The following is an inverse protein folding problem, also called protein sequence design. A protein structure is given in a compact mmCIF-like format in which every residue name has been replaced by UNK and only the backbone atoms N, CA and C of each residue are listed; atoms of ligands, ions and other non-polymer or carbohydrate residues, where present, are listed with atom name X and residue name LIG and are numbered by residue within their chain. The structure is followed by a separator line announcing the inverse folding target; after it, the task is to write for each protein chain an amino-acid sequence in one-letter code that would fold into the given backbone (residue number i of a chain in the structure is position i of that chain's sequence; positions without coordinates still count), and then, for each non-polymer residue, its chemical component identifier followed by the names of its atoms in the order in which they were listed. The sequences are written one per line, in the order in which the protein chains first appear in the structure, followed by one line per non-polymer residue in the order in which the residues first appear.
data_IF_011443569642
#
_entry.id   IF_011443569642
#
_cell.length_a   1.000
_cell.length_b   1.000
_cell.length_c   1.000
_cell.angle_alpha   90.00
_cell.angle_beta   90.00
_cell.angle_gamma   90.00
#
_symmetry.space_group_name_H-M   'P 1'
#
loop_
_entity.id
_entity.type
_entity.pdbx_description
1 polymer ?
#
# COMPACT_ATOMS: atom_id res chain seq x y z
N UNK A 1 1.32 8.80 -30.71
CA UNK A 1 0.52 7.83 -30.74
C UNK A 1 -0.03 7.13 -29.43
N UNK A 2 1.54 6.42 -28.85
CA UNK A 2 1.29 6.02 -27.53
C UNK A 2 0.46 7.06 -26.30
N UNK A 3 0.82 8.34 -26.27
CA UNK A 3 0.30 8.87 -25.21
C UNK A 3 -0.94 9.33 -25.49
N UNK A 4 -1.63 9.16 -26.63
CA UNK A 4 -3.11 9.38 -26.77
C UNK A 4 -3.61 8.42 -26.77
N UNK A 5 -3.30 6.98 -26.60
CA UNK A 5 -3.46 5.60 -26.22
C UNK A 5 -3.61 5.55 -24.75
N UNK A 6 -2.69 6.30 -23.90
CA UNK A 6 -2.97 6.02 -22.41
C UNK A 6 -3.59 6.89 -21.86
N UNK A 7 -3.41 8.12 -22.44
CA UNK A 7 -4.50 9.23 -22.13
C UNK A 7 -6.10 8.51 -22.14
N UNK A 8 -6.53 7.45 -23.17
CA UNK A 8 -7.69 7.36 -23.45
C UNK A 8 -8.24 6.39 -22.69
N UNK A 9 -6.90 5.64 -22.63
CA UNK A 9 -6.75 4.24 -21.38
C UNK A 9 -7.44 4.55 -19.97
N UNK A 10 -6.65 6.11 -19.92
CA UNK A 10 -7.00 6.64 -17.98
C UNK A 10 -8.18 7.31 -18.08
N UNK A 11 -8.43 8.03 -19.51
CA UNK A 11 -9.91 8.52 -19.23
C UNK A 11 -11.25 7.13 -19.05
N UNK A 12 -11.00 6.41 -19.77
CA UNK A 12 -12.22 5.34 -20.63
C UNK A 12 -12.33 4.19 -19.26
N UNK A 13 -11.30 3.70 -18.50
CA UNK A 13 -11.71 3.41 -17.86
C UNK A 13 -11.08 3.13 -16.37
N UNK A 14 -9.71 2.94 -16.34
CA UNK A 14 -8.76 2.45 -15.87
C UNK A 14 -8.55 2.88 -14.48
N UNK A 15 -9.54 3.19 -13.46
CA UNK A 15 -9.27 3.20 -11.85
C UNK A 15 -8.56 2.47 -11.61
N UNK A 16 -8.55 1.10 -12.18
CA UNK A 16 -7.55 -0.17 -11.61
C UNK A 16 -6.75 -0.53 -12.69
N UNK A 17 -6.05 -1.27 -12.37
CA UNK A 17 -5.42 -2.09 -13.08
C UNK A 17 -4.94 -3.55 -12.79
N UNK A 18 -4.92 -4.85 -13.71
CA UNK A 18 -4.39 -5.76 -12.81
C UNK A 18 -3.06 -6.08 -13.15
N UNK A 19 -2.48 -6.82 -12.26
CA UNK A 19 -0.70 -6.98 -11.76
C UNK A 19 -0.58 -7.92 -12.55
N UNK A 20 0.49 -8.11 -13.19
CA UNK A 20 1.29 -9.22 -14.00
C UNK A 20 1.38 -10.55 -13.26
N UNK A 21 1.55 -11.27 -13.58
CA UNK A 21 1.65 -12.86 -13.93
C UNK A 21 2.97 -12.85 -14.00
N UNK A 22 3.95 -12.66 -12.82
CA UNK A 22 5.32 -12.89 -12.59
C UNK A 22 5.67 -12.75 -10.82
N UNK A 23 7.02 -13.59 -10.70
CA UNK A 23 7.46 -13.50 -9.14
C UNK A 23 7.32 -12.32 -8.47
N UNK A 24 7.10 -11.12 -8.71
CA UNK A 24 6.85 -10.28 -8.03
C UNK A 24 5.16 -9.93 -7.24
N UNK A 25 4.11 -10.46 -8.13
CA UNK A 25 3.18 -11.03 -7.79
C UNK A 25 2.75 -11.81 -6.81
N UNK A 26 3.45 -12.83 -7.12
CA UNK A 26 3.55 -13.81 -6.28
C UNK A 26 3.80 -13.68 -4.95
N UNK A 27 5.08 -12.71 -4.75
CA UNK A 27 5.28 -12.38 -3.42
C UNK A 27 4.62 -11.74 -2.96
N UNK A 28 3.55 -10.55 -3.34
CA UNK A 28 2.92 -10.02 -2.75
C UNK A 28 1.36 -10.44 -2.42
N UNK A 29 1.24 -11.66 -3.53
CA UNK A 29 -0.07 -12.53 -3.06
C UNK A 29 0.03 -13.20 -1.55
N UNK A 30 1.34 -13.35 -1.22
CA UNK A 30 1.89 -14.35 -0.40
C UNK A 30 1.00 -13.50 1.18
N UNK A 31 1.23 -12.02 0.70
CA UNK A 31 0.60 -11.31 1.80
C UNK A 31 -0.41 -10.40 1.92
N UNK A 32 -1.24 -10.53 0.52
CA UNK A 32 -2.27 -9.87 0.21
C UNK A 32 -3.23 -11.23 0.27
N UNK A 33 -3.37 -12.27 -0.34
CA UNK A 33 -4.12 -13.06 0.29
C UNK A 33 -5.21 -13.51 0.80
N UNK A 34 -4.28 -13.19 2.29
CA UNK A 34 -5.48 -13.23 3.15
C UNK A 34 -6.34 -12.49 3.68
N UNK A 35 -6.29 -10.83 2.53
CA UNK A 35 -7.14 -9.81 2.38
C UNK A 35 -7.93 -10.05 1.47
N UNK A 36 -8.18 -10.73 0.79
CA UNK A 36 -9.50 -10.82 -0.23
C UNK A 36 -10.56 -10.65 -0.05
N UNK A 37 -11.42 -9.45 -0.52
CA UNK A 37 -13.10 -8.79 -0.26
C UNK A 37 -12.11 -7.60 0.76
N UNK A 38 -11.38 -7.30 0.70
CA UNK A 38 -10.69 -5.98 1.45
C UNK A 38 -10.27 -5.04 0.82
N UNK A 39 -10.34 -3.35 0.59
CA UNK A 39 -9.54 -2.56 0.16
C UNK A 39 -8.17 -2.82 0.96
N UNK A 40 -6.93 -2.86 0.38
CA UNK A 40 -5.61 -2.73 0.94
C UNK A 40 -4.68 -1.55 0.59
N UNK A 41 -4.65 -1.00 1.85
CA UNK A 41 -3.61 0.15 2.17
C UNK A 41 -2.31 -0.11 1.56
N UNK A 42 -1.31 -0.27 1.54
CA UNK A 42 -0.23 -0.49 1.36
C UNK A 42 0.87 0.93 1.64
N UNK A 43 2.09 0.54 2.86
CA UNK A 43 2.87 1.35 2.72
C UNK A 43 4.42 0.84 3.14
N UNK A 44 5.00 1.59 2.01
CA UNK A 44 6.35 0.82 1.77
C UNK A 44 7.28 2.26 2.58
N UNK A 45 7.75 1.57 3.75
CA UNK A 45 8.67 2.41 4.80
C UNK A 45 9.85 1.43 5.14
N UNK A 46 10.52 2.08 6.02
CA UNK A 46 11.34 2.06 6.56
C UNK A 46 11.77 2.63 7.76
N UNK A 47 12.30 2.02 8.82
CA UNK A 47 12.84 2.28 10.54
C UNK A 47 13.85 3.60 10.35
N UNK A 48 14.29 3.80 8.96
CA UNK A 48 15.49 5.06 9.26
C UNK A 48 14.94 6.14 8.52
N UNK A 49 13.71 6.06 7.83
CA UNK A 49 13.17 7.03 6.99
C UNK A 49 12.06 7.83 8.18
N UNK A 50 12.94 9.30 8.31
CA UNK A 50 11.50 10.08 9.15
C UNK A 50 10.62 10.66 8.52
N UNK A 51 10.21 10.89 7.09
CA UNK A 51 9.06 11.18 6.29
C UNK A 51 7.75 10.18 6.80
N UNK A 52 8.55 8.47 6.56
CA UNK A 52 7.62 7.38 6.79
C UNK A 52 7.21 7.13 8.53
N UNK A 53 8.18 7.36 9.13
CA UNK A 53 7.55 7.27 10.38
C UNK A 53 6.31 9.04 10.57
N UNK A 54 6.83 9.59 10.73
CA UNK A 54 6.35 10.84 10.72
C UNK A 54 4.74 10.80 10.22
N UNK A 55 4.13 10.05 9.05
CA UNK A 55 3.31 10.07 8.23
C UNK A 55 2.87 8.54 9.16
N UNK A 56 3.58 7.74 9.63
CA UNK A 56 2.61 6.00 10.24
C UNK A 56 2.27 7.35 11.67
N UNK A 57 3.17 7.73 11.98
CA UNK A 57 2.41 8.33 13.71
C UNK A 57 1.20 9.29 13.29
N UNK A 58 1.46 10.37 12.01
CA UNK A 58 0.53 11.45 11.67
C UNK A 58 -1.06 10.66 11.88
N UNK A 59 -1.19 9.87 11.50
CA UNK A 59 -1.91 8.89 10.38
C UNK A 59 -2.94 8.24 11.79
N UNK A 60 -2.38 7.74 12.74
CA UNK A 60 -2.15 6.78 14.11
C UNK A 60 -3.97 6.78 14.04
N UNK A 61 -4.48 8.03 14.28
CA UNK A 61 -6.07 8.18 15.01
C UNK A 61 -6.41 7.72 13.86
N UNK A 62 -6.52 8.15 12.48
CA UNK A 62 -7.05 8.14 11.39
C UNK A 62 -7.66 6.41 11.18
N UNK A 63 -6.09 5.90 11.05
CA UNK A 63 -6.24 4.21 10.63
C UNK A 63 -6.98 3.48 11.60
N UNK A 64 -7.19 4.25 13.59
CA UNK A 64 -7.94 3.25 14.14
C UNK A 64 -9.31 3.45 14.03
N UNK A 65 -9.65 4.33 13.29
CA UNK A 65 -11.01 4.75 13.03
C UNK A 65 -11.54 4.01 11.88
N UNK A 66 -10.83 3.92 10.79
CA UNK A 66 -10.76 2.89 9.62
C UNK A 66 -11.29 1.19 10.04
N UNK A 67 -10.11 0.83 10.77
CA UNK A 67 -9.96 -0.14 11.22
C UNK A 67 -11.40 -0.83 11.76
N UNK A 68 -12.14 0.25 12.06
CA UNK A 68 -13.18 -0.28 12.58
C UNK A 68 -14.64 -0.75 11.21
N UNK A 69 -14.16 -0.39 10.34
CA UNK A 69 -14.72 -0.79 9.12
C UNK A 69 -13.95 -2.06 8.02
N UNK A 70 -14.87 -3.16 8.74
CA UNK A 70 -13.99 -4.77 8.50
C UNK A 70 -13.35 -5.22 6.96
N UNK A 71 -13.89 -3.67 6.01
CA UNK A 71 -13.70 -4.15 4.36
C UNK A 71 -12.11 -3.70 4.58
N UNK A 72 -11.47 -2.96 5.11
CA UNK A 72 -10.01 -1.90 4.99
C UNK A 72 -9.12 -2.89 6.21
N UNK A 73 -8.10 -2.93 4.81
CA UNK A 73 -6.53 -3.76 5.78
C UNK A 73 -5.66 -2.40 5.54
N UNK A 74 -5.21 -2.27 6.73
CA UNK A 74 -3.38 -1.52 6.39
C UNK A 74 -2.17 -2.43 6.25
N UNK A 75 -1.45 -2.49 5.65
CA UNK A 75 -0.18 -3.27 4.99
C UNK A 75 0.42 -2.43 5.14
N UNK A 76 1.35 -2.65 5.93
CA UNK A 76 2.80 -1.72 6.24
C UNK A 76 3.97 -3.14 5.91
N UNK A 77 5.07 -2.46 4.70
CA UNK A 77 6.29 -3.70 3.86
C UNK A 77 7.38 -2.99 4.01
N UNK A 78 8.25 -3.17 4.36
CA UNK A 78 9.66 -2.91 4.47
C UNK A 78 10.64 -4.17 4.15
N UNK A 79 12.12 -4.00 4.46
CA UNK A 79 12.41 -4.75 4.19
C UNK A 79 13.74 -4.73 5.13
N UNK A 80 14.87 -6.36 5.32
CA UNK A 80 15.79 -6.46 6.46
C UNK A 80 16.67 -5.56 6.16
N UNK A 81 17.29 -5.10 5.09
CA UNK A 81 17.82 -4.24 4.65
C UNK A 81 18.20 -2.92 5.47
N UNK A 82 17.43 -2.25 5.37
CA UNK A 82 16.78 -0.56 5.22
C UNK A 82 16.23 -0.54 7.11
N UNK A 83 15.50 -1.71 7.44
CA UNK A 83 15.00 -1.67 8.86
C UNK A 83 15.50 -3.02 9.71
N UNK A 84 16.72 -2.62 10.07
CA UNK A 84 17.26 -3.37 11.22
C UNK A 84 16.41 -4.56 11.97
N UNK A 85 16.81 -5.73 12.73
CA UNK A 85 15.18 -6.47 13.25
C UNK A 85 14.98 -5.58 14.21
N UNK A 86 16.00 -5.09 15.34
CA UNK A 86 15.99 -4.52 16.59
C UNK A 86 14.73 -3.43 16.41
N UNK A 87 15.27 -2.57 16.01
CA UNK A 87 14.68 -1.05 15.55
C UNK A 87 13.25 -1.32 14.99
N UNK A 88 13.19 -2.23 14.24
CA UNK A 88 11.94 -2.51 13.39
C UNK A 88 10.91 -3.39 14.45
N UNK A 89 11.53 -4.29 15.36
CA UNK A 89 10.72 -4.92 16.27
C UNK A 89 10.04 -3.66 17.24
N UNK A 90 10.82 -2.71 17.57
CA UNK A 90 10.55 -1.95 18.59
C UNK A 90 9.26 -0.94 18.26
N UNK A 91 9.73 -0.31 16.94
CA UNK A 91 8.85 0.53 16.23
C UNK A 91 7.82 -0.14 15.98
N UNK A 92 7.36 -1.66 15.36
CA UNK A 92 6.03 -2.03 15.43
C UNK A 92 5.63 -2.25 16.55
N UNK A 93 6.04 -2.81 17.72
CA UNK A 93 5.17 -3.05 18.69
C UNK A 93 4.98 -1.37 19.90
N UNK A 94 5.35 -0.72 18.96
CA UNK A 94 4.91 0.72 19.26
C UNK A 94 3.97 1.43 18.98
N UNK A 95 3.57 1.26 17.33
CA UNK A 95 3.19 2.03 16.79
C UNK A 95 2.21 1.69 15.73
N UNK A 96 2.60 0.44 14.90
CA UNK A 96 1.96 -0.54 14.23
C UNK A 96 1.34 -1.80 15.13
N UNK A 97 1.41 -1.70 16.17
CA UNK A 97 0.52 -3.37 16.66
C UNK A 97 -0.48 -3.33 16.44
N UNK A 98 -1.43 -2.70 15.87
CA UNK A 98 -2.74 -3.25 15.57
C UNK A 98 -3.09 -3.13 13.84
N UNK A 99 -2.04 -3.23 13.13
CA UNK A 99 -1.68 -3.15 11.62
C UNK A 99 -0.87 -4.40 11.23
N UNK A 100 -1.05 -4.90 9.88
CA UNK A 100 -0.35 -5.93 9.63
C UNK A 100 1.09 -5.56 8.88
N UNK A 101 1.96 -5.95 9.17
CA UNK A 101 3.80 -5.91 9.35
C UNK A 101 4.69 -6.64 8.69
N UNK A 102 5.18 -6.55 7.52
CA UNK A 102 6.16 -7.51 6.87
C UNK A 102 7.41 -6.27 6.98
N UNK A 103 8.12 -7.48 7.30
CA UNK A 103 9.49 -7.25 7.04
C UNK A 103 10.30 -8.65 5.60
N UNK A 104 10.82 -7.92 4.74
CA UNK A 104 11.07 -9.14 3.56
C UNK A 104 12.29 -8.85 3.71
N UNK A 105 12.89 -9.96 2.96
CA UNK A 105 14.46 -10.14 2.59
C UNK A 105 14.38 -8.91 1.46
N UNK A 106 15.63 -8.05 1.14
CA UNK A 106 16.20 -7.52 0.49
C UNK A 106 15.78 -7.88 -1.21
N UNK A 107 15.46 -8.95 -1.43
CA UNK A 107 15.73 -9.36 -2.78
C UNK A 107 14.03 -9.48 -2.88
N UNK A 108 13.24 -9.75 -2.63
CA UNK A 108 11.80 -9.95 -2.58
C UNK A 108 10.95 -8.90 -2.26
N UNK A 109 11.85 -7.47 -1.54
CA UNK A 109 11.41 -6.25 -1.34
C UNK A 109 11.76 -5.46 -2.89
N UNK A 110 12.85 -5.43 -3.04
CA UNK A 110 13.15 -5.24 -4.44
C UNK A 110 12.47 -5.78 -5.74
N UNK A 111 11.90 -6.89 -5.75
CA UNK A 111 10.98 -7.19 -6.93
C UNK A 111 9.78 -6.26 -6.16
N UNK A 112 9.28 -5.82 -5.11
CA UNK A 112 7.94 -5.29 -4.91
C UNK A 112 7.90 -3.94 -5.52
N UNK A 113 9.41 -3.36 -5.57
CA UNK A 113 9.87 -2.05 -5.55
C UNK A 113 9.84 -2.38 -7.27
N UNK A 114 10.07 -2.79 -7.61
CA UNK A 114 9.70 -2.35 -9.53
C UNK A 114 8.42 -2.75 -9.72
N UNK A 115 8.09 -3.81 -9.15
CA UNK A 115 6.54 -3.98 -9.83
C UNK A 115 5.49 -2.62 -9.46
N UNK A 116 5.77 -2.26 -8.74
CA UNK A 116 4.87 -0.69 -8.58
C UNK A 116 5.78 0.26 -8.91
N UNK A 117 7.08 0.23 -9.67
CA UNK A 117 7.61 1.29 -9.77
C UNK A 117 8.23 2.47 -8.80
N UNK A 118 9.01 2.00 -7.95
CA UNK A 118 9.12 3.16 -7.02
C UNK A 118 10.07 3.11 -6.29
N UNK A 119 11.47 4.19 -6.59
CA UNK A 119 12.88 4.44 -6.29
C UNK A 119 12.93 5.17 -4.51
N UNK A 120 12.12 5.52 -4.39
CA UNK A 120 11.59 6.64 -2.38
C UNK A 120 10.51 6.24 -1.91
N UNK A 121 10.84 6.51 -0.71
CA UNK A 121 9.73 5.83 0.50
C UNK A 121 9.46 6.94 1.14
N UNK A 122 8.36 7.61 1.59
CA UNK A 122 7.08 6.33 1.76
C UNK A 122 6.48 6.33 0.18
N UNK A 123 6.19 4.88 0.06
CA UNK A 123 5.38 5.07 -1.34
C UNK A 123 4.25 4.29 -0.84
N UNK A 124 2.69 4.36 -1.34
CA UNK A 124 1.71 3.87 -1.53
C UNK A 124 0.96 3.41 -2.09
N UNK A 125 0.06 2.17 -1.94
CA UNK A 125 -0.68 1.61 -3.03
C UNK A 125 -1.94 1.59 -2.37
N UNK A 126 -2.81 1.25 -3.72
CA UNK A 126 -4.18 0.89 -2.75
C UNK A 126 -4.37 -0.14 -4.09
N UNK A 127 -5.08 -1.33 -3.37
CA UNK A 127 -5.36 -2.42 -3.91
C UNK A 127 -6.86 -2.53 -3.55
N UNK A 128 -7.79 -3.24 -4.55
CA UNK A 128 -9.33 -3.31 -4.44
C UNK A 128 -9.63 -5.01 -3.94
N UNK A 129 -11.10 -5.27 -3.85
CA UNK A 129 -11.83 -6.11 -3.63
C UNK A 129 -10.88 -7.99 -4.47
N UNK A 130 -10.86 -7.46 -5.43
CA UNK A 130 -9.85 -8.21 -5.98
C UNK A 130 -8.45 -8.64 -6.07
N UNK A 131 -8.17 -7.90 -5.71
CA UNK A 131 -6.51 -7.59 -5.53
C UNK A 131 -5.82 -6.66 -6.76
N UNK A 132 -6.64 -6.03 -8.07
CA UNK A 132 -6.38 -5.06 -8.55
C UNK A 132 -5.69 -3.89 -7.94
N UNK A 133 -4.76 -2.88 -8.44
CA UNK A 133 -4.14 -2.29 -7.92
C UNK A 133 -5.24 -0.96 -8.28
N UNK A 134 -5.46 0.32 -8.10
CA UNK A 134 -6.48 1.60 -7.87
C UNK A 134 -5.75 2.53 -8.33
N UNK A 135 -5.76 3.35 -8.73
CA UNK A 135 -4.60 4.52 -9.47
C UNK A 135 -4.84 5.26 -8.19
N UNK A 136 -3.85 6.00 -7.70
CA UNK A 136 -4.35 6.94 -6.84
C UNK A 136 -3.04 8.05 -7.61
N UNK A 137 -3.35 9.39 -6.86
CA UNK A 137 -2.55 10.54 -7.49
C UNK A 137 -1.41 10.46 -7.03
N UNK A 138 -0.96 9.79 -6.44
CA UNK A 138 0.46 10.02 -5.60
C UNK A 138 0.50 10.71 -4.32
N UNK A 139 -0.25 11.01 -3.93
CA UNK A 139 -0.52 12.05 -2.25
C UNK A 139 -0.49 11.15 -1.31
N UNK A 140 0.21 11.81 -0.29
CA UNK A 140 0.44 11.20 1.00
C UNK A 140 -0.91 10.46 1.72
N UNK A 141 -1.04 9.48 2.48
CA UNK A 141 -1.75 9.16 3.06
C UNK A 141 -2.24 10.02 4.37
N UNK A 142 -3.05 10.35 4.83
CA UNK A 142 -4.05 10.87 5.23
C UNK A 142 -5.42 10.46 5.33
N UNK A 143 -5.64 10.94 6.54
CA UNK A 143 -7.56 10.99 7.31
C UNK A 143 -8.53 11.26 5.69
N UNK A 144 -7.93 12.50 5.31
CA UNK A 144 -8.78 12.96 4.58
C UNK A 144 -8.77 12.04 2.96
N UNK A 145 -7.34 11.97 2.80
CA UNK A 145 -6.99 10.72 1.98
C UNK A 145 -7.69 9.51 1.56
N UNK A 146 -7.88 8.84 2.97
CA UNK A 146 -8.46 7.58 3.25
C UNK A 146 -10.45 7.56 2.92
N UNK A 147 -10.89 8.73 3.50
CA UNK A 147 -11.95 8.63 3.80
C UNK A 147 -12.19 9.00 1.76
N UNK A 148 -11.77 10.06 1.63
CA UNK A 148 -12.34 10.19 -0.17
C UNK A 148 -11.73 9.14 -1.50
N UNK A 149 -10.76 8.29 -0.78
CA UNK A 149 -10.58 7.28 -1.98
C UNK A 149 -11.58 6.48 -1.23
N UNK A 150 -11.83 6.30 -0.34
CA UNK A 150 -13.16 4.80 0.34
C UNK A 150 -13.82 5.32 -0.31
N UNK A 151 -14.61 6.30 -0.70
CA UNK A 151 -15.85 6.72 -0.90
C UNK A 151 -16.10 6.74 -2.60
N UNK A 152 -14.56 7.23 -2.89
CA UNK A 152 -14.32 6.77 -4.51
C UNK A 152 -14.57 6.00 -5.30
N UNK A 153 -13.92 4.58 -4.28
CA UNK A 153 -13.28 3.87 -5.12
C UNK A 153 -14.84 3.06 -4.66
N UNK A 154 -15.85 3.18 -3.96
CA UNK A 154 -17.22 2.38 -3.91
C UNK A 154 -18.05 3.29 -4.63
N UNK A 155 -18.19 4.38 -5.18
CA UNK A 155 -18.48 4.93 -6.21
C UNK A 155 -18.42 4.21 -7.65
N UNK A 156 -17.19 3.99 -7.88
CA UNK A 156 -16.70 3.37 -9.22
C UNK A 156 -16.46 1.97 -9.24
N UNK A 157 -16.70 1.11 -8.27
CA UNK A 157 -16.19 -0.50 -7.88
C UNK A 157 -17.31 -1.23 -7.64
N UNK A 158 -18.53 -0.19 -6.72
CA UNK A 158 -19.80 -1.12 -6.06
C UNK A 158 -20.55 -0.20 -6.85
#
# INVERSE_FOLDING_TARGET
MADKIYQHYLDTKDFTYCLPMNQATLILRKITDQFKGKYVFLDFWSTGCGPCRSNIEGTSSARARLRQNPEVAFVFITNDYQSPEKPYQEYVAKHLKDDYTYRLPRADYELLRELFQFNGIPHYEVLDKQGNVVRIDGHWFSEEYFNNKLKMIKQRLE
#
